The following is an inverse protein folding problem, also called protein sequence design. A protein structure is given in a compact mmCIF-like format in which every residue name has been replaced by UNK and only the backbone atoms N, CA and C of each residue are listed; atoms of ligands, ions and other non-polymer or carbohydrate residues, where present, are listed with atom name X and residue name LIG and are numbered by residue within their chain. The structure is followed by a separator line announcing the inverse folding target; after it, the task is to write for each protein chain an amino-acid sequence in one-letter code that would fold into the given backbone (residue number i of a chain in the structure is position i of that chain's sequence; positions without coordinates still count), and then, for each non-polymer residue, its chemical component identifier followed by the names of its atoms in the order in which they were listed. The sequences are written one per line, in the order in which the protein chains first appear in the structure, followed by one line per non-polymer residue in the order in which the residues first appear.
data_IF_650047148992
#
_entry.id   IF_650047148992
#
_cell.length_a   1.000
_cell.length_b   1.000
_cell.length_c   1.000
_cell.angle_alpha   90.00
_cell.angle_beta   90.00
_cell.angle_gamma   90.00
#
_symmetry.space_group_name_H-M   'P 1'
#
loop_
_entity.id
_entity.type
_entity.pdbx_description
1 polymer ?
#
# COMPACT_ATOMS: atom_id res chain seq x y z
N UNK A 1 4.70 6.68 -14.63
CA UNK A 1 3.42 7.37 -14.19
C UNK A 1 2.43 6.29 -13.56
N UNK A 2 1.77 5.38 -14.39
CA UNK A 2 0.47 4.57 -13.71
C UNK A 2 1.14 3.47 -12.66
N UNK A 3 1.91 3.15 -12.62
CA UNK A 3 2.45 2.39 -11.16
C UNK A 3 3.03 3.07 -10.04
N UNK A 4 3.32 4.11 -9.81
CA UNK A 4 3.44 5.38 -9.22
C UNK A 4 2.25 5.61 -8.72
N UNK A 5 1.01 5.59 -9.34
CA UNK A 5 -0.04 5.97 -8.82
C UNK A 5 -0.74 5.01 -7.81
N UNK A 6 -0.45 3.73 -8.37
CA UNK A 6 -0.80 2.62 -7.48
C UNK A 6 0.05 2.09 -6.08
N UNK A 7 0.80 2.72 -5.94
CA UNK A 7 1.52 2.84 -4.67
C UNK A 7 0.79 4.12 -3.62
N UNK A 8 0.92 5.36 -4.62
CA UNK A 8 0.16 6.42 -3.74
C UNK A 8 -1.40 5.98 -3.19
N UNK A 9 -2.14 5.03 -4.06
CA UNK A 9 -3.77 4.90 -3.70
C UNK A 9 -3.43 3.63 -2.61
N UNK A 10 -2.75 2.87 -2.67
CA UNK A 10 -2.00 1.78 -1.59
C UNK A 10 -1.97 2.57 -0.18
N UNK A 11 -1.38 3.62 -0.04
CA UNK A 11 -0.93 4.36 0.85
C UNK A 11 -2.15 5.06 1.62
N UNK A 12 -2.76 5.48 1.03
CA UNK A 12 -3.74 6.51 0.80
C UNK A 12 -5.26 5.61 1.72
N UNK A 13 -5.14 4.06 1.20
CA UNK A 13 -6.12 3.17 1.89
C UNK A 13 -5.52 3.27 3.23
N UNK A 14 -4.53 2.76 2.88
CA UNK A 14 -3.94 2.39 4.76
C UNK A 14 -4.21 3.85 5.87
N UNK A 15 -4.14 4.85 5.33
CA UNK A 15 -4.27 5.67 5.98
C UNK A 15 -5.46 6.32 6.44
N UNK A 16 -6.78 5.64 5.44
CA UNK A 16 -7.82 5.49 6.06
C UNK A 16 -8.15 4.17 6.76
N UNK A 17 -7.87 3.34 6.43
CA UNK A 17 -8.19 2.24 7.34
C UNK A 17 -7.85 2.58 9.22
N UNK A 18 -6.46 3.06 8.92
CA UNK A 18 -5.95 3.50 10.46
C UNK A 18 -6.86 4.36 10.91
N UNK A 19 -7.26 5.45 9.65
CA UNK A 19 -8.27 6.74 11.00
C UNK A 19 -9.50 5.89 11.29
N UNK A 20 -10.37 4.58 10.33
CA UNK A 20 -11.60 4.55 10.93
C UNK A 20 -11.21 3.26 11.80
N UNK A 21 -10.39 2.79 12.17
CA UNK A 21 -10.13 1.77 13.07
C UNK A 21 -10.01 2.62 14.39
N UNK A 22 -9.31 3.82 14.15
CA UNK A 22 -9.02 4.56 15.68
C UNK A 22 -10.06 5.48 15.90
N UNK A 23 -10.79 5.86 14.89
CA UNK A 23 -11.53 7.07 15.12
C UNK A 23 -13.28 6.75 14.73
N UNK A 24 -13.47 5.62 14.37
CA UNK A 24 -15.05 5.10 14.46
C UNK A 24 -15.22 4.00 14.72
N UNK A 25 -14.11 2.70 15.04
CA UNK A 25 -14.03 1.77 15.34
C UNK A 25 -13.57 1.55 17.18
N UNK A 26 -13.31 2.61 17.45
CA UNK A 26 -12.45 2.43 19.43
C UNK A 26 -11.52 1.81 19.18
N UNK A 27 -10.92 0.86 18.37
CA UNK A 27 -9.92 -0.01 18.54
C UNK A 27 -10.64 -1.35 18.96
N UNK A 28 -11.89 -1.47 18.71
CA UNK A 28 -12.67 -2.74 18.99
C UNK A 28 -11.77 -3.96 18.00
N UNK A 29 -11.49 -3.71 16.62
CA UNK A 29 -11.11 -4.32 15.83
C UNK A 29 -9.43 -4.49 15.36
N UNK A 30 -9.01 -4.28 16.53
CA UNK A 30 -7.33 -3.60 16.42
C UNK A 30 -6.87 -4.75 15.38
N UNK A 31 -6.85 -6.16 16.05
CA UNK A 31 -6.28 -7.52 15.92
C UNK A 31 -7.07 -7.47 13.89
N UNK A 32 -7.80 -7.24 13.81
CA UNK A 32 -8.00 -7.40 12.45
C UNK A 32 -7.86 -6.26 11.49
N UNK A 33 -7.36 -5.18 11.79
CA UNK A 33 -6.88 -4.13 11.42
C UNK A 33 -5.13 -3.95 10.88
N UNK A 34 -4.71 -4.55 12.11
CA UNK A 34 -3.18 -4.91 11.93
C UNK A 34 -2.96 -5.92 10.76
N UNK A 35 -3.77 -7.67 10.90
CA UNK A 35 -3.51 -8.06 9.60
C UNK A 35 -3.98 -7.18 8.32
N UNK A 36 -5.03 -6.08 8.51
CA UNK A 36 -5.40 -5.64 7.35
C UNK A 36 -4.36 -4.71 6.65
N UNK A 37 -3.62 -4.32 7.93
CA UNK A 37 -2.34 -3.37 7.44
C UNK A 37 -1.28 -4.17 6.68
N UNK A 38 -1.30 -5.42 7.49
CA UNK A 38 0.18 -6.04 7.37
C UNK A 38 -0.45 -6.25 6.03
N UNK A 39 -1.06 -6.98 5.52
CA UNK A 39 -1.51 -7.33 3.80
C UNK A 39 -1.56 -6.09 2.59
N UNK A 40 -2.09 -5.00 3.21
CA UNK A 40 -1.26 -3.81 2.38
C UNK A 40 -0.48 -3.34 2.16
N UNK A 41 0.31 -3.48 3.03
CA UNK A 41 1.93 -2.86 3.29
C UNK A 41 2.95 -3.95 1.99
N UNK A 42 1.95 -5.74 2.21
CA UNK A 42 2.82 -6.85 1.24
C UNK A 42 2.42 -6.17 -0.24
N UNK A 43 1.19 -5.61 -0.61
CA UNK A 43 0.62 -5.53 -1.45
C UNK A 43 1.22 -3.86 -2.25
N UNK A 44 1.53 -3.11 -1.35
CA UNK A 44 1.92 -1.69 -1.47
C UNK A 44 3.70 -1.69 -2.34
N UNK A 45 4.37 -2.88 -1.23
CA UNK A 45 5.37 -3.26 -1.27
C UNK A 45 6.04 -4.30 -2.89
N UNK A 46 4.94 -5.14 -2.96
CA UNK A 46 4.77 -5.60 -4.16
C UNK A 46 4.64 -4.77 -5.28
N UNK A 47 3.61 -3.96 -5.60
CA UNK A 47 3.92 -2.69 -6.56
C UNK A 47 4.47 -1.81 -6.84
N UNK A 48 5.58 -1.37 -5.66
CA UNK A 48 6.97 -0.76 -5.38
C UNK A 48 8.12 -1.56 -6.35
N UNK A 49 8.26 -2.67 -5.62
CA UNK A 49 9.27 -3.92 -6.70
C UNK A 49 8.60 -3.83 -8.06
N UNK A 50 7.38 -3.99 -8.89
CA UNK A 50 6.94 -4.21 -9.84
C UNK A 50 7.42 -3.08 -10.56
N UNK A 51 6.98 -2.10 -9.71
CA UNK A 51 7.11 -0.62 -10.33
C UNK A 51 8.90 -0.52 -10.72
N UNK A 52 9.56 -0.38 -9.58
CA UNK A 52 10.96 -0.40 -9.94
C UNK A 52 11.51 -1.08 -10.77
N UNK A 53 11.49 -2.70 -10.81
CA UNK A 53 11.76 -3.38 -12.26
C UNK A 53 11.30 -3.16 -13.31
N UNK A 54 10.10 -2.66 -13.76
CA UNK A 54 9.48 -2.25 -14.97
C UNK A 54 10.41 -0.87 -15.48
N UNK A 55 10.41 0.01 -14.74
CA UNK A 55 11.28 1.21 -14.99
C UNK A 55 13.14 1.10 -14.93
N UNK A 56 13.34 0.08 -14.62
CA UNK A 56 14.75 -0.37 -14.30
C UNK A 56 15.52 -0.95 -16.20
N UNK A 57 14.33 -1.93 -16.01
CA UNK A 57 14.12 -2.67 -17.44
C UNK A 57 14.15 -1.62 -18.75
N UNK A 58 13.07 -0.62 -18.61
CA UNK A 58 13.19 0.84 -19.42
C UNK A 58 14.74 1.51 -19.58
N UNK A 59 15.65 1.74 -18.68
CA UNK A 59 16.30 2.10 -18.32
C UNK A 59 18.03 1.42 -18.94
N UNK A 60 17.93 0.26 -19.41
CA UNK A 60 18.67 -0.59 -19.98
C UNK A 60 18.72 -1.01 -21.80
N UNK A 61 17.96 -0.25 -22.16
CA UNK A 61 17.22 -0.56 -23.59
C UNK A 61 17.73 0.99 -24.29
N UNK A 62 18.33 1.68 -23.86
CA UNK A 62 18.38 2.81 -24.08
C UNK A 62 20.24 3.40 -24.18
#
# INVERSE_FOLDING_TARGET
MKNIVGMYVVMSIMVGVNLISGYLLNGEYWAIVSWLMTALFLFGTLFFINARYIFSKKKGER
#
